data_IF_167919390449
#
_entry.id   IF_167919390449
#
_cell.length_a   1.000
_cell.length_b   1.000
_cell.length_c   1.000
_cell.angle_alpha   90.00
_cell.angle_beta   90.00
_cell.angle_gamma   90.00
#
_symmetry.space_group_name_H-M   'P 1'
#
loop_
_entity.id
_entity.type
_entity.pdbx_description
1 polymer ?
#
# COMPACT_ATOMS: atom_id res chain seq x y z
N UNK A 1 17.51 22.04 7.39
CA UNK A 1 15.83 23.07 6.35
C UNK A 1 16.05 23.26 5.58
N UNK A 2 17.39 24.17 4.54
CA UNK A 2 17.65 24.19 3.43
C UNK A 2 18.21 22.68 2.27
N UNK A 3 18.62 21.53 3.21
CA UNK A 3 19.12 20.56 3.09
C UNK A 3 17.72 19.29 2.28
N UNK A 4 16.82 19.58 3.37
CA UNK A 4 15.37 19.36 2.73
C UNK A 4 14.74 19.34 1.54
N UNK A 5 14.68 21.38 1.51
CA UNK A 5 13.97 21.75 0.43
C UNK A 5 15.25 21.01 -0.84
N UNK A 6 16.43 21.27 -1.27
CA UNK A 6 16.74 21.13 -1.68
C UNK A 6 17.39 19.50 -2.67
N UNK A 7 17.36 18.89 -1.64
CA UNK A 7 17.89 17.72 -1.92
C UNK A 7 16.53 16.34 -2.20
N UNK A 8 16.12 16.32 -0.74
CA UNK A 8 15.17 15.05 -0.30
C UNK A 8 14.01 15.07 -1.14
N UNK A 9 13.63 16.55 -1.63
CA UNK A 9 12.37 16.54 -1.99
C UNK A 9 12.66 16.20 -3.63
N UNK A 10 13.93 15.85 -4.08
CA UNK A 10 14.10 15.49 -5.67
C UNK A 10 14.15 14.19 -5.77
N UNK A 11 14.58 13.27 -4.19
CA UNK A 11 14.67 11.75 -4.28
C UNK A 11 13.41 11.46 -4.54
N UNK A 12 12.63 10.74 -5.59
CA UNK A 12 11.94 9.93 -5.42
C UNK A 12 11.53 8.96 -4.56
N UNK A 13 12.49 7.66 -3.91
CA UNK A 13 12.30 7.07 -2.99
C UNK A 13 12.25 7.97 -1.57
N UNK A 14 13.07 8.89 -1.64
CA UNK A 14 12.32 9.95 0.14
C UNK A 14 10.67 10.13 -0.09
N UNK A 15 10.73 10.68 -1.59
CA UNK A 15 8.79 11.01 -1.28
C UNK A 15 8.00 9.71 -1.37
N UNK A 16 8.73 8.75 -2.01
CA UNK A 16 7.55 7.02 -1.29
C UNK A 16 7.79 6.94 -0.45
N UNK A 17 8.83 6.67 0.35
CA UNK A 17 9.27 6.73 1.89
C UNK A 17 8.38 7.47 2.64
N UNK A 18 7.97 8.81 2.37
CA UNK A 18 7.53 9.62 3.02
C UNK A 18 5.95 9.59 2.93
N UNK A 19 5.48 9.28 1.54
CA UNK A 19 3.79 9.05 1.26
C UNK A 19 3.79 7.83 2.55
N UNK A 20 4.48 6.71 1.87
CA UNK A 20 4.27 5.04 2.99
C UNK A 20 4.16 5.46 3.97
N UNK A 21 4.85 6.48 4.95
CA UNK A 21 5.26 6.39 6.02
C UNK A 21 3.30 7.44 6.77
N UNK A 22 3.15 8.20 5.77
CA UNK A 22 2.18 9.12 6.04
C UNK A 22 0.59 8.20 5.84
N UNK A 23 0.71 7.23 5.14
CA UNK A 23 -0.13 6.48 4.53
C UNK A 23 -0.47 4.95 5.72
N UNK A 24 0.71 4.45 5.78
CA UNK A 24 1.07 3.82 6.97
C UNK A 24 0.16 3.98 8.33
N UNK A 25 0.34 5.40 8.70
CA UNK A 25 -0.32 5.79 9.95
C UNK A 25 -1.50 6.49 9.89
N UNK A 26 -2.19 6.21 8.97
CA UNK A 26 -3.41 6.69 8.62
C UNK A 26 -4.54 5.15 8.64
N UNK A 27 -4.14 4.27 7.97
CA UNK A 27 -4.42 2.84 7.72
C UNK A 27 -4.53 2.58 9.16
N UNK A 28 -3.35 2.48 10.05
CA UNK A 28 -3.04 1.88 11.00
C UNK A 28 -4.19 2.42 11.93
N UNK A 29 -4.95 3.62 11.81
CA UNK A 29 -6.39 3.73 12.26
C UNK A 29 -7.50 2.76 12.27
N UNK A 30 -7.70 2.65 11.03
CA UNK A 30 -8.27 1.47 10.83
C UNK A 30 -8.45 0.16 10.69
N UNK A 31 -7.15 0.06 11.01
CA UNK A 31 -6.57 -1.20 11.81
C UNK A 31 -7.09 -2.00 12.98
N UNK A 32 -7.18 -0.23 13.85
CA UNK A 32 -7.34 -0.51 15.39
C UNK A 32 -8.97 -0.52 15.45
N UNK A 33 -9.32 0.25 14.39
CA UNK A 33 -10.86 0.35 14.40
C UNK A 33 -11.86 -1.12 14.44
N UNK A 34 -10.95 -1.97 12.69
CA UNK A 34 -11.29 -3.51 12.64
C UNK A 34 -11.23 -3.80 13.85
N UNK A 35 -10.61 -3.96 14.89
CA UNK A 35 -10.89 -4.84 15.97
C UNK A 35 -12.10 -5.34 16.68
N UNK A 36 -12.49 -6.68 16.34
CA UNK A 36 -13.36 -7.44 17.05
C UNK A 36 -13.34 -6.82 18.69
N UNK A 37 -14.69 -6.17 18.91
CA UNK A 37 -14.60 -5.15 20.35
C UNK A 37 -14.68 -3.98 20.13
N UNK A 38 -14.18 -3.05 19.08
CA UNK A 38 -14.54 -2.24 18.97
C UNK A 38 -15.26 -1.74 17.91
N UNK A 39 -15.47 -2.67 16.46
CA UNK A 39 -15.88 -2.28 15.40
C UNK A 39 -17.27 -2.61 15.62
N UNK A 40 -17.55 -3.54 16.74
CA UNK A 40 -19.14 -3.97 17.17
C UNK A 40 -20.08 -3.15 17.92
N UNK A 41 -19.24 -2.22 18.44
CA UNK A 41 -19.61 -1.08 19.25
C UNK A 41 -19.86 0.26 18.87
N UNK A 42 -19.35 0.46 17.88
CA UNK A 42 -18.94 1.60 16.83
C UNK A 42 -20.59 1.92 15.70
N UNK A 43 -20.51 3.54 16.02
CA UNK A 43 -22.16 3.70 14.90
C UNK A 43 -21.64 3.47 13.42
N UNK A 44 -22.55 3.38 12.83
CA UNK A 44 -22.04 3.01 11.18
C UNK A 44 -21.67 4.43 10.92
N UNK A 45 -21.59 5.64 11.15
CA UNK A 45 -20.91 6.69 10.76
C UNK A 45 -19.27 6.99 10.87
N UNK A 46 -19.36 6.55 12.24
CA UNK A 46 -17.82 6.13 12.86
C UNK A 46 -17.18 4.71 11.92
N UNK A 47 -17.68 3.91 12.00
CA UNK A 47 -17.51 2.88 10.63
C UNK A 47 -16.93 3.31 9.94
N UNK A 48 -18.01 4.31 8.57
CA UNK A 48 -17.36 4.91 7.08
C UNK A 48 -16.71 5.77 7.23
N UNK A 49 -16.47 6.41 8.56
CA UNK A 49 -15.58 7.95 8.40
C UNK A 49 -14.01 6.91 9.15
N UNK A 50 -13.96 6.05 9.98
CA UNK A 50 -12.66 6.02 10.95
C UNK A 50 -12.00 4.17 10.28
N UNK A 51 -13.16 3.50 9.80
CA UNK A 51 -12.79 2.37 8.99
C UNK A 51 -12.42 2.01 7.94
N UNK A 52 -13.77 2.74 7.02
CA UNK A 52 -13.57 2.65 5.59
C UNK A 52 -12.65 3.65 5.23
N UNK A 53 -12.66 4.77 5.53
CA UNK A 53 -11.72 5.89 4.74
C UNK A 53 -10.55 6.15 5.11
N UNK A 54 -10.08 5.70 6.00
CA UNK A 54 -8.89 5.65 6.61
C UNK A 54 -8.02 4.49 5.79
N UNK A 55 -8.69 3.38 5.52
CA UNK A 55 -8.60 2.07 4.98
C UNK A 55 -8.46 2.56 3.47
N UNK A 56 -9.28 3.11 2.50
CA UNK A 56 -8.82 4.01 1.33
C UNK A 56 -7.96 4.70 1.29
N UNK A 57 -7.71 5.74 2.39
CA UNK A 57 -6.78 6.82 2.27
C UNK A 57 -5.42 6.04 2.53
N UNK A 58 -5.31 5.32 2.95
CA UNK A 58 -4.44 4.32 3.29
C UNK A 58 -3.70 3.61 2.35
N UNK A 59 -4.68 2.77 1.42
CA UNK A 59 -4.61 2.20 0.59
C UNK A 59 -4.19 2.76 -1.14
N UNK A 60 -4.93 4.17 -0.88
CA UNK A 60 -4.18 4.96 -1.98
C UNK A 60 -2.80 5.42 -1.92
N UNK A 61 -2.33 5.93 -1.02
CA UNK A 61 -1.10 6.36 -0.68
C UNK A 61 -0.27 5.10 -0.95
N UNK A 62 -0.33 3.74 -0.38
CA UNK A 62 0.42 2.95 -0.22
C UNK A 62 0.64 2.71 -1.99
N UNK A 63 -0.40 2.67 -2.91
CA UNK A 63 -0.27 2.77 -4.56
C UNK A 63 0.45 3.70 -4.85
N UNK A 64 0.31 4.99 -4.43
CA UNK A 64 1.21 6.14 -4.72
C UNK A 64 2.92 6.00 -4.81
N UNK A 65 3.21 5.33 -3.42
CA UNK A 65 4.06 4.82 -2.87
C UNK A 65 4.81 3.97 -3.51
N UNK A 66 3.87 2.71 -3.81
CA UNK A 66 4.62 1.63 -4.39
C UNK A 66 4.84 1.78 -6.08
N UNK A 67 3.72 2.86 -6.63
CA UNK A 67 4.68 3.35 -8.21
C UNK A 67 5.63 4.31 -7.85
N UNK A 68 6.14 4.82 -6.96
CA UNK A 68 7.15 5.56 -6.89
C UNK A 68 8.35 4.89 -6.98
N UNK A 69 8.47 4.01 -5.76
CA UNK A 69 9.47 2.85 -5.51
C UNK A 69 9.69 2.28 -7.04
N UNK A 70 8.25 1.69 -7.93
CA UNK A 70 8.72 1.27 -8.65
C UNK A 70 9.64 2.00 -10.31
N UNK A 71 9.02 3.53 -10.14
CA UNK A 71 9.49 4.24 -11.11
C UNK A 71 11.12 4.65 -11.03
N UNK A 72 11.62 4.67 -9.24
CA UNK A 72 13.00 4.50 -8.94
C UNK A 72 13.69 3.26 -9.26
N UNK A 73 13.28 2.32 -9.16
CA UNK A 73 14.26 0.85 -9.91
C UNK A 73 14.25 1.04 -11.29
N UNK A 74 13.58 1.54 -12.16
CA UNK A 74 13.59 1.13 -13.60
C UNK A 74 14.49 3.11 -14.25
N UNK A 75 15.21 2.01 -15.11
CA UNK A 75 16.04 2.89 -15.97
C UNK A 75 15.11 3.79 -17.20
N UNK A 76 14.37 3.92 -17.32
CA UNK A 76 12.73 4.57 -18.18
C UNK A 76 11.16 3.82 -17.29
N UNK A 77 10.70 5.72 -16.89
CA UNK A 77 9.46 5.43 -16.59
C UNK A 77 8.60 3.98 -17.37
N UNK A 78 8.59 3.98 -18.73
CA UNK A 78 7.69 2.93 -19.47
C UNK A 78 8.24 1.50 -19.73
N UNK A 79 9.65 1.52 -19.72
CA UNK A 79 10.62 -0.01 -19.24
C UNK A 79 10.51 -0.59 -17.82
N UNK A 80 9.49 -1.82 -17.76
CA UNK A 80 9.60 -2.40 -16.83
C UNK A 80 11.02 -2.92 -16.28
N UNK A 81 11.28 -3.14 -15.00
CA UNK A 81 12.56 -3.60 -14.63
C UNK A 81 12.84 -5.28 -14.01
N UNK A 82 12.79 -5.76 -14.70
CA UNK A 82 11.93 -7.52 -14.81
C UNK A 82 13.28 -8.27 -13.90
N UNK A 83 14.56 -7.62 -13.90
CA UNK A 83 15.86 -7.98 -13.54
C UNK A 83 16.21 -7.41 -11.77
N UNK A 84 15.08 -6.60 -11.64
CA UNK A 84 15.73 -6.19 -10.39
C UNK A 84 13.98 -6.48 -9.37
N UNK A 85 15.07 -7.67 -8.32
CA UNK A 85 13.79 -7.65 -6.83
C UNK A 85 13.03 -6.28 -6.50
N UNK A 86 13.79 -5.49 -5.99
CA UNK A 86 13.31 -3.86 -5.56
C UNK A 86 12.04 -4.16 -6.80
N UNK A 87 12.19 -4.25 -7.35
CA UNK A 87 11.24 -3.39 -9.11
C UNK A 87 9.79 -4.59 -8.51
N UNK A 88 10.25 -6.17 -8.02
CA UNK A 88 8.70 -6.57 -8.28
C UNK A 88 8.46 -6.76 -6.69
N UNK A 89 8.96 -6.53 -5.44
CA UNK A 89 8.36 -6.30 -4.17
C UNK A 89 7.54 -4.93 -4.04
N UNK A 90 7.67 -3.67 -5.33
CA UNK A 90 6.71 -2.82 -5.57
C UNK A 90 5.14 -3.38 -6.54
N UNK A 91 6.22 -3.59 -7.45
CA UNK A 91 4.44 -4.18 -8.15
C UNK A 91 3.69 -5.14 -7.25
N UNK A 92 4.42 -6.51 -6.67
CA UNK A 92 3.00 -6.63 -5.70
C UNK A 92 2.43 -6.05 -4.36
N UNK A 93 3.47 -4.96 -3.91
CA UNK A 93 2.58 -4.09 -2.92
C UNK A 93 1.76 -3.36 -3.91
N UNK A 94 1.61 -2.66 -5.27
CA UNK A 94 1.07 -2.06 -5.91
C UNK A 94 0.00 -2.57 -5.74
N UNK A 95 -0.24 -4.03 -6.86
CA UNK A 95 -1.22 -4.64 -6.86
C UNK A 95 -1.99 -4.84 -5.65
N UNK A 96 -1.21 -5.21 -4.14
CA UNK A 96 -1.81 -5.51 -2.86
C UNK A 96 -2.66 -4.10 -2.48
N UNK A 97 -2.32 -2.86 -2.86
CA UNK A 97 -2.69 -1.49 -2.60
C UNK A 97 -3.53 -1.29 -3.01
N UNK A 98 -4.38 -1.46 -4.65
CA UNK A 98 -5.05 -1.24 -5.31
C UNK A 98 -6.37 -2.68 -4.80
N UNK A 99 -5.97 -3.62 -4.41
CA UNK A 99 -7.02 -4.32 -3.20
C UNK A 99 -7.43 -4.34 -2.01
N UNK A 100 -6.55 -3.10 -1.30
CA UNK A 100 -7.08 -2.18 -0.07
C UNK A 100 -7.81 -1.25 -0.27
N UNK A 101 -7.79 -0.41 -1.11
CA UNK A 101 -8.25 0.61 -1.75
C UNK A 101 -9.72 0.46 -2.21
N UNK A 102 -9.75 -0.64 -3.45
CA UNK A 102 -11.65 -1.04 -3.82
C UNK A 102 -12.04 -1.53 -2.51
N UNK A 103 -11.10 -2.65 -1.69
CA UNK A 103 -12.25 -3.13 -0.31
C UNK A 103 -12.53 -1.48 0.40
N UNK A 104 -11.58 -0.84 0.83
CA UNK A 104 -11.97 0.39 1.19
C UNK A 104 -13.06 1.26 0.85
N UNK A 105 -12.79 1.72 -0.55
CA UNK A 105 -14.07 2.12 -1.40
C UNK A 105 -15.31 1.70 -1.46
N UNK A 106 -15.55 0.28 -1.64
CA UNK A 106 -16.79 -0.43 -1.60
C UNK A 106 -17.23 -0.72 -0.09
N UNK A 107 -16.45 -0.66 0.73
CA UNK A 107 -17.14 -0.98 1.96
C UNK A 107 -18.58 -0.21 3.13
N UNK A 108 -18.32 1.13 2.49
CA UNK A 108 -19.34 1.53 2.83
C UNK A 108 -20.95 1.38 2.39
N UNK A 109 -20.89 1.03 0.79
CA UNK A 109 -21.98 0.19 -0.05
C UNK A 109 -21.80 -1.10 -0.22
N UNK A 110 -21.60 -1.95 1.16
CA UNK A 110 -21.04 -3.11 1.33
C UNK A 110 -22.87 -4.30 2.37
N UNK A 111 -24.23 -3.27 2.33
CA UNK A 111 -25.38 -3.64 2.56
C UNK A 111 -25.84 -4.36 0.92
N UNK A 112 -25.41 -4.10 -0.32
CA UNK A 112 -25.97 -5.06 -1.20
C UNK A 112 -24.67 -5.95 -1.16
N UNK A 113 -25.24 -7.54 -1.36
CA UNK A 113 -24.34 -8.67 -1.53
C UNK A 113 -23.34 -8.56 -2.66
N UNK A 114 -23.65 -8.14 -3.80
CA UNK A 114 -22.33 -8.16 -4.85
C UNK A 114 -21.40 -7.26 -4.38
N UNK A 115 -21.39 -6.19 -4.05
CA UNK A 115 -20.53 -5.15 -3.54
C UNK A 115 -19.67 -6.12 -2.37
N UNK A 116 -20.29 -6.29 -1.49
CA UNK A 116 -19.69 -6.88 -0.08
C UNK A 116 -18.89 -8.06 -0.56
N UNK A 117 -19.20 -9.10 -1.79
CA UNK A 117 -18.40 -10.03 -2.36
C UNK A 117 -17.41 -9.34 -3.04
N UNK A 118 -17.64 -8.48 -3.95
CA UNK A 118 -16.14 -7.38 -4.57
C UNK A 118 -15.45 -6.98 -3.29
N UNK A 119 -15.43 -6.76 -2.25
CA UNK A 119 -15.04 -5.98 -1.32
C UNK A 119 -14.44 -6.78 -0.78
N UNK A 120 -15.15 -8.23 -0.16
CA UNK A 120 -13.94 -9.36 0.43
C UNK A 120 -12.86 -10.22 -0.46
N UNK A 121 -13.68 -10.18 -2.27
CA UNK A 121 -12.81 -10.47 -2.90
C UNK A 121 -11.76 -9.75 -3.32
N UNK A 122 -11.39 -8.34 -3.26
CA UNK A 122 -10.28 -7.24 -3.45
C UNK A 122 -9.69 -7.78 -2.25
N UNK A 123 -10.17 -7.37 -0.82
CA UNK A 123 -9.42 -7.58 0.26
C UNK A 123 -8.51 -9.14 0.47
N UNK A 124 -9.51 -10.00 -0.12
CA UNK A 124 -8.25 -11.46 -0.55
C UNK A 124 -6.99 -11.14 -1.24
N UNK A 125 -7.39 -11.20 -2.49
CA UNK A 125 -6.51 -10.80 -3.32
C UNK A 125 -5.36 -10.05 -3.66
N UNK A 126 -5.75 -8.70 -2.69
CA UNK A 126 -4.89 -7.54 -2.16
C UNK A 126 -3.96 -8.42 -1.11
N UNK A 127 -4.48 -8.89 -0.11
CA UNK A 127 -3.23 -9.40 1.09
C UNK A 127 -2.67 -10.90 0.25
N UNK A 128 -2.95 -11.33 -0.49
CA UNK A 128 -2.51 -12.47 -1.53
C UNK A 128 -1.18 -11.71 -1.99
N UNK A 129 -1.29 -10.82 -2.66
CA UNK A 129 -0.23 -10.04 -3.28
C UNK A 129 0.44 -8.64 -2.08
N UNK A 130 -0.04 -8.47 -0.99
CA UNK A 130 1.53 -8.01 -0.35
C UNK A 130 1.66 -9.29 0.55
N UNK A 131 1.69 -10.24 0.63
CA UNK A 131 2.49 -11.39 1.44
C UNK A 131 3.12 -12.24 0.49
N UNK A 132 3.04 -12.02 -0.89
CA UNK A 132 4.40 -11.99 -1.91
C UNK A 132 5.08 -11.21 -2.46
N UNK A 133 4.86 -10.06 -1.86
CA UNK A 133 5.66 -8.71 -2.02
C UNK A 133 6.72 -8.42 -0.75
N UNK A 134 5.75 -8.95 0.40
CA UNK A 134 6.45 -9.21 1.83
C UNK A 134 7.07 -10.39 1.62
N UNK A 135 7.33 -11.62 0.79
CA UNK A 135 8.08 -12.82 0.85
C UNK A 135 9.46 -12.27 -0.17
N UNK A 136 9.35 -11.79 -1.37
CA UNK A 136 10.05 -11.32 -1.76
C UNK A 136 11.38 -10.20 -1.28
N UNK A 137 10.97 -9.25 -0.60
CA UNK A 137 11.27 -8.46 0.48
C UNK A 137 12.17 -9.04 1.50
N UNK A 138 11.44 -9.50 1.91
CA UNK A 138 12.36 -10.40 3.14
C UNK A 138 13.55 -10.91 2.25
N UNK A 139 13.24 -12.05 1.13
CA UNK A 139 14.62 -12.52 0.34
C UNK A 139 15.77 -11.95 0.04
N UNK A 140 15.14 -10.39 -0.49
CA UNK A 140 16.11 -9.09 -0.86
C UNK A 140 16.96 -8.86 0.60
N UNK A 141 16.43 -8.34 1.78
CA UNK A 141 16.97 -8.35 3.08
C UNK A 141 17.76 -9.79 4.04
N UNK A 142 17.47 -10.75 3.11
CA UNK A 142 19.02 -11.99 3.52
C UNK A 142 20.02 -11.57 2.99
N UNK A 143 20.08 -10.95 1.44
CA UNK A 143 21.08 -10.60 0.52
C UNK A 143 22.47 -10.17 1.11
N UNK A 144 23.41 -10.59 1.50
CA UNK A 144 24.65 -9.98 2.18
C UNK A 144 25.53 -8.97 1.21
N UNK A 145 25.08 -9.49 -0.54
CA UNK A 145 25.91 -8.66 -1.19
C UNK A 145 25.11 -8.57 -2.01
N UNK A 146 24.09 -7.43 -2.61
CA UNK A 146 23.30 -6.91 -3.58
C UNK A 146 24.38 -6.91 -5.13
N UNK A 147 24.35 -7.88 -6.09
CA UNK A 147 24.44 -8.29 -7.48
C UNK A 147 23.64 -7.41 -8.32
N UNK A 148 22.94 -6.45 -8.38
CA UNK A 148 21.82 -6.56 -9.31
C UNK A 148 22.14 -4.31 -9.01
N UNK A 149 23.40 -4.14 -10.13
CA UNK A 149 23.81 -2.98 -10.58
C UNK A 149 22.18 -2.51 -11.39
N UNK A 150 22.15 -1.42 -11.01
CA UNK A 150 21.15 -0.31 -11.71
C UNK A 150 21.71 -0.06 -13.54
#
# INVERSE_FOLDING_TARGET
>A
MSELRRHYFHEIGFIASFILFVSATIFWIGAIVGIPGIFNHISQGLTDGLYWSTATLGGVGFTLSSMLYMLETQSKWYIPSWHVLGWHIQLWNLIGSVGFTLCGALGPASSNSGVNYQSSLATFWGSVAFMIGSMVQWYESLQKHPVEKK
#
